data_IF_619959820578
#
_entry.id   IF_619959820578
#
_cell.length_a   1.000
_cell.length_b   1.000
_cell.length_c   1.000
_cell.angle_alpha   90.00
_cell.angle_beta   90.00
_cell.angle_gamma   90.00
#
_symmetry.space_group_name_H-M   'P 1'
#
loop_
_entity.id
_entity.type
_entity.pdbx_description
1 polymer ?
#
# COMPACT_ATOMS: atom_id res chain seq x y z
N UNK A 1 8.17 8.62 -12.68
CA UNK A 1 7.34 7.97 -12.70
C UNK A 1 6.71 7.86 -11.45
N UNK A 2 5.26 7.68 -11.31
CA UNK A 2 4.17 7.75 -10.61
C UNK A 2 3.48 6.73 -11.00
N UNK A 3 3.30 5.36 -9.30
CA UNK A 3 2.20 4.48 -9.41
C UNK A 3 1.50 4.63 -8.33
N UNK A 4 0.01 4.35 -8.27
CA UNK A 4 -0.95 4.14 -7.26
C UNK A 4 -1.35 2.54 -6.89
N UNK A 5 -1.22 2.11 -5.99
CA UNK A 5 -1.78 0.99 -5.38
C UNK A 5 -3.10 0.83 -5.21
N UNK A 6 -3.99 0.85 -6.30
CA UNK A 6 -5.34 0.95 -5.82
C UNK A 6 -6.45 0.21 -5.78
N UNK A 7 -7.32 0.26 -4.93
CA UNK A 7 -8.43 -0.48 -4.42
C UNK A 7 -9.72 0.12 -4.85
N UNK A 8 -10.34 0.21 -5.92
CA UNK A 8 -11.90 0.90 -6.48
C UNK A 8 -12.90 0.83 -5.43
N UNK A 9 -12.61 -0.04 -4.97
CA UNK A 9 -13.94 -0.22 -3.56
C UNK A 9 -13.32 0.32 -2.45
N UNK A 10 -12.49 1.39 -2.43
CA UNK A 10 -11.76 1.96 -1.13
C UNK A 10 -12.44 3.44 -1.23
N UNK A 11 -13.11 3.75 -0.34
CA UNK A 11 -13.08 5.38 -0.39
C UNK A 11 -12.34 6.40 -0.47
N UNK A 12 -11.07 5.97 0.05
CA UNK A 12 -9.79 6.70 0.70
C UNK A 12 -9.10 6.82 -0.93
N UNK A 13 -9.20 5.39 -1.38
CA UNK A 13 -8.24 5.02 -2.82
C UNK A 13 -8.65 6.19 -3.77
N UNK A 14 -10.30 5.94 -3.78
CA UNK A 14 -10.92 6.82 -4.84
C UNK A 14 -10.86 8.06 -4.82
N UNK A 15 -10.55 8.39 -3.28
CA UNK A 15 -10.44 9.81 -3.28
C UNK A 15 -9.11 10.56 -3.50
N UNK A 16 -7.94 9.71 -3.08
CA UNK A 16 -6.40 9.54 -3.46
C UNK A 16 -6.43 9.69 -4.97
N UNK A 17 -7.08 8.66 -5.75
CA UNK A 17 -6.86 8.92 -7.23
C UNK A 17 -7.29 10.33 -7.48
N UNK A 18 -8.09 10.87 -6.77
CA UNK A 18 -9.06 11.62 -7.72
C UNK A 18 -8.29 13.34 -7.25
N UNK A 19 -7.44 12.97 -6.33
CA UNK A 19 -6.90 14.41 -5.76
C UNK A 19 -5.31 14.30 -6.61
N UNK A 20 -4.76 13.36 -6.92
CA UNK A 20 -3.69 13.49 -7.81
C UNK A 20 -4.27 14.14 -9.05
N UNK A 21 -5.39 13.37 -9.91
CA UNK A 21 -5.97 14.06 -11.12
C UNK A 21 -6.12 15.91 -11.47
N UNK A 22 -6.76 15.78 -10.00
CA UNK A 22 -7.02 17.36 -9.72
C UNK A 22 -5.52 18.19 -9.58
N UNK A 23 -4.46 17.39 -9.69
CA UNK A 23 -3.28 18.43 -9.58
C UNK A 23 -2.26 17.68 -10.72
N UNK A 24 -3.17 17.39 -11.51
CA UNK A 24 -2.35 17.11 -12.78
C UNK A 24 -1.00 15.84 -12.84
N UNK A 25 -1.28 15.15 -12.14
CA UNK A 25 -1.10 13.80 -11.82
C UNK A 25 -1.71 13.06 -12.37
N UNK A 26 -1.23 11.98 -13.39
CA UNK A 26 -1.95 10.75 -13.89
C UNK A 26 -1.09 9.56 -13.95
N UNK A 27 -1.07 8.80 -12.49
CA UNK A 27 -0.75 7.79 -12.25
C UNK A 27 -0.80 6.40 -12.97
N UNK A 28 0.13 5.60 -13.04
CA UNK A 28 -0.08 4.06 -13.49
C UNK A 28 -1.09 3.43 -12.07
N UNK A 29 -2.36 3.03 -12.76
CA UNK A 29 -2.92 2.66 -11.87
C UNK A 29 -2.91 0.57 -11.75
N UNK A 30 -2.36 0.08 -10.59
CA UNK A 30 -1.88 -0.90 -10.14
C UNK A 30 -3.16 -1.95 -9.60
N UNK A 31 -4.07 -2.33 -9.82
CA UNK A 31 -5.45 -3.01 -9.19
C UNK A 31 -4.15 -4.45 -8.27
N UNK A 32 -3.70 -3.53 -6.94
CA UNK A 32 -2.85 -4.87 -6.70
C UNK A 32 -3.54 -6.41 -6.07
N UNK A 33 -4.71 -5.86 -5.44
CA UNK A 33 -6.10 -7.20 -5.52
C UNK A 33 -6.05 -8.02 -6.66
N UNK A 34 -5.62 -7.90 -7.48
CA UNK A 34 -5.59 -8.60 -9.11
C UNK A 34 -4.20 -8.79 -9.41
N UNK A 35 -3.45 -7.81 -9.37
CA UNK A 35 -2.33 -7.68 -9.68
C UNK A 35 -1.53 -7.58 -8.68
N UNK A 36 -1.07 -9.36 -8.21
CA UNK A 36 -0.35 -9.17 -6.75
C UNK A 36 1.03 -8.93 -6.58
N UNK A 37 2.05 -7.91 -5.73
CA UNK A 37 3.16 -7.40 -5.67
C UNK A 37 3.73 -8.74 -4.70
N UNK A 38 4.81 -9.38 -5.87
CA UNK A 38 5.62 -9.87 -5.04
C UNK A 38 6.20 -9.68 -3.93
N UNK A 39 7.05 -10.65 -2.93
CA UNK A 39 7.31 -10.34 -1.81
C UNK A 39 9.19 -9.36 -1.77
N UNK A 40 9.88 -9.68 -3.16
CA UNK A 40 10.40 -9.04 -3.74
C UNK A 40 9.96 -7.04 -3.52
N UNK A 41 8.75 -6.59 -4.24
CA UNK A 41 8.13 -5.62 -4.18
C UNK A 41 7.65 -5.36 -3.49
N UNK A 42 7.00 -5.85 -2.13
CA UNK A 42 6.70 -5.56 -1.18
C UNK A 42 8.28 -5.03 -0.26
N UNK A 43 9.34 -5.92 -0.32
CA UNK A 43 10.69 -4.99 0.79
C UNK A 43 10.97 -3.61 0.08
N UNK A 44 11.10 -3.53 -1.83
CA UNK A 44 11.14 -2.09 -2.08
C UNK A 44 10.38 -1.45 -1.55
N UNK A 45 8.81 -1.86 -1.66
CA UNK A 45 7.33 -0.89 -1.31
C UNK A 45 8.04 -0.21 0.19
N UNK A 46 8.26 -1.12 1.25
CA UNK A 46 8.67 -0.97 2.69
C UNK A 46 9.55 0.27 2.67
N UNK A 47 10.59 0.19 2.17
CA UNK A 47 12.03 1.03 1.97
C UNK A 47 11.91 1.98 1.47
N UNK A 48 10.73 2.48 0.30
CA UNK A 48 10.32 3.27 -0.04
C UNK A 48 9.13 4.67 1.17
N UNK A 49 8.69 3.25 1.62
CA UNK A 49 7.37 4.12 2.74
C UNK A 49 8.66 4.37 3.65
N UNK A 50 9.67 3.58 4.08
CA UNK A 50 10.53 3.84 5.70
C UNK A 50 9.78 3.03 6.27
N UNK A 51 9.25 2.85 6.55
CA UNK A 51 8.42 2.04 7.52
C UNK A 51 8.82 0.20 7.61
N UNK A 52 8.39 -0.15 9.32
CA UNK A 52 8.10 -1.70 8.96
C UNK A 52 6.99 -2.19 8.83
N UNK A 53 7.56 -4.08 8.13
CA UNK A 53 6.05 -4.23 7.94
C UNK A 53 4.96 -4.06 8.67
N UNK A 54 4.79 -4.20 9.59
CA UNK A 54 3.92 -4.54 10.82
C UNK A 54 2.73 -2.91 9.94
N UNK A 55 3.27 -1.67 10.19
CA UNK A 55 2.58 -0.39 9.93
C UNK A 55 2.18 -0.71 8.13
N UNK A 56 2.40 -1.53 7.25
CA UNK A 56 2.12 -1.26 6.17
C UNK A 56 1.05 -2.35 6.41
N UNK A 57 0.08 -3.14 6.84
CA UNK A 57 -0.09 -4.34 7.23
C UNK A 57 -1.83 -3.75 8.02
N UNK A 58 -3.15 -3.89 7.55
CA UNK A 58 -4.29 -3.99 7.80
C UNK A 58 -4.49 -4.84 9.38
N UNK A 59 -3.73 -4.90 10.32
CA UNK A 59 -4.28 -5.79 11.17
C UNK A 59 -5.45 -6.00 12.17
N UNK A 60 -6.38 -5.07 11.73
CA UNK A 60 -7.92 -5.53 11.70
C UNK A 60 -8.69 -6.20 10.98
N UNK A 61 -8.07 -6.86 9.67
CA UNK A 61 -8.88 -7.57 8.90
C UNK A 61 -9.01 -8.80 9.43
N UNK A 62 -10.05 -9.84 9.36
CA UNK A 62 -10.14 -11.16 9.64
C UNK A 62 -9.09 -12.06 9.19
N UNK A 63 -8.38 -11.76 8.32
CA UNK A 63 -7.51 -13.22 7.74
C UNK A 63 -6.64 -12.92 8.22
N UNK A 64 -5.93 -11.67 9.40
CA UNK A 64 -4.87 -11.38 9.69
C UNK A 64 -5.03 -12.84 11.24
N UNK A 65 -5.89 -12.44 11.92
CA UNK A 65 -5.83 -13.33 12.90
C UNK A 65 -6.25 -14.82 12.53
N UNK A 66 -6.59 -15.21 11.49
CA UNK A 66 -6.92 -16.48 10.79
C UNK A 66 -5.78 -17.14 10.58
N UNK A 67 -4.51 -16.40 10.17
CA UNK A 67 -3.28 -16.84 9.55
C UNK A 67 -2.42 -16.78 10.57
N UNK A 68 -3.36 -16.32 12.07
CA UNK A 68 -2.51 -16.77 13.05
C UNK A 68 -1.35 -15.93 13.64
N UNK A 69 -1.17 -14.75 12.97
CA UNK A 69 -0.33 -13.68 12.87
C UNK A 69 -0.96 -12.40 14.28
N UNK A 70 0.27 -12.13 14.49
CA UNK A 70 0.13 -11.44 15.87
C UNK A 70 1.57 -10.27 16.36
N UNK A 71 1.77 -9.70 17.25
CA UNK A 71 2.75 -8.36 17.48
C UNK A 71 4.01 -9.04 17.60
N UNK A 72 4.35 -10.37 17.59
CA UNK A 72 5.59 -11.16 17.47
C UNK A 72 5.73 -11.68 16.10
N UNK A 73 5.20 -11.82 15.17
CA UNK A 73 5.22 -12.43 13.91
C UNK A 73 6.31 -11.79 12.95
N UNK A 74 7.10 -12.80 12.74
CA UNK A 74 8.33 -12.30 11.99
C UNK A 74 8.27 -11.47 11.06
N UNK A 75 9.23 -10.71 10.50
CA UNK A 75 9.27 -10.04 9.40
C UNK A 75 8.85 -10.73 7.33
N UNK A 76 9.88 -12.09 7.34
CA UNK A 76 9.16 -12.86 6.67
C UNK A 76 7.57 -13.76 7.12
N UNK A 77 7.00 -13.75 8.16
CA UNK A 77 5.80 -14.49 8.03
C UNK A 77 4.67 -13.13 7.58
N UNK A 78 5.12 -11.97 8.18
CA UNK A 78 4.35 -10.51 7.47
C UNK A 78 4.66 -10.50 5.80
N UNK A 79 5.91 -10.39 5.47
CA UNK A 79 5.26 -10.66 3.87
C UNK A 79 4.81 -11.16 3.17
N UNK A 80 5.60 -12.80 3.39
CA UNK A 80 4.63 -13.72 2.53
C UNK A 80 3.08 -13.69 2.72
N UNK A 81 2.52 -13.42 4.25
CA UNK A 81 1.13 -12.96 4.50
C UNK A 81 0.27 -11.80 3.53
N UNK A 82 1.25 -11.00 2.99
CA UNK A 82 0.71 -9.71 2.22
C UNK A 82 0.68 -10.33 0.92
N UNK A 83 1.91 -11.49 0.48
CA UNK A 83 1.78 -11.47 -0.65
C UNK A 83 0.80 -12.68 -1.18
N UNK A 84 0.16 -13.34 -0.59
CA UNK A 84 -0.54 -14.40 -0.61
C UNK A 84 -2.02 -13.58 -0.23
N UNK A 85 -1.86 -13.00 0.91
CA UNK A 85 -3.26 -11.81 0.79
C UNK A 85 -3.41 -10.59 0.49
N UNK A 86 -3.17 -10.11 -0.49
CA UNK A 86 -3.01 -8.81 -0.82
C UNK A 86 -3.63 -7.43 0.00
N UNK A 87 -4.92 -8.15 0.40
CA UNK A 87 -6.29 -7.36 1.50
C UNK A 87 -5.41 -6.97 2.66
N UNK A 88 -4.29 -7.43 2.92
CA UNK A 88 -3.51 -7.46 3.95
C UNK A 88 -2.92 -5.68 4.06
N UNK A 89 -2.91 -5.05 2.59
CA UNK A 89 -1.61 -4.42 2.52
C UNK A 89 -2.71 -3.30 2.50
N UNK A 90 -2.08 -2.01 3.34
CA UNK A 90 -2.43 -0.90 3.39
C UNK A 90 -2.67 -0.32 2.00
N UNK A 91 -4.02 0.66 1.97
CA UNK A 91 -4.20 1.68 0.87
C UNK A 91 -5.12 2.61 1.07
N UNK A 92 -4.65 3.83 -0.17
CA UNK A 92 -4.10 3.57 -1.47
C UNK A 92 -2.59 3.70 -1.42
N UNK A 93 -1.59 3.24 -1.79
CA UNK A 93 -0.56 3.85 -1.44
C UNK A 93 0.18 3.83 -3.01
N UNK A 94 1.09 5.71 -2.69
CA UNK A 94 1.31 6.17 -4.09
C UNK A 94 2.96 6.09 -3.90
N UNK A 95 3.55 5.65 -5.23
CA UNK A 95 5.02 5.92 -5.50
C UNK A 95 5.44 6.72 -6.37
N UNK A 96 6.49 7.77 -5.91
CA UNK A 96 6.91 8.49 -6.81
C UNK A 96 8.56 8.33 -6.57
N UNK A 97 9.03 8.86 -7.55
CA UNK A 97 10.77 9.14 -7.67
C UNK A 97 11.20 7.83 -6.88
N UNK A 98 10.86 6.73 -6.62
CA UNK A 98 11.61 5.69 -5.45
C UNK A 98 11.22 6.56 -3.98
N UNK A 99 10.05 6.94 -3.81
CA UNK A 99 9.26 7.01 -2.13
C UNK A 99 8.13 6.98 -2.10
N UNK A 100 7.58 6.80 -1.28
CA UNK A 100 6.04 5.95 -0.94
C UNK A 100 5.70 6.95 -0.19
N UNK A 101 4.30 6.64 -0.16
CA UNK A 101 3.07 7.80 0.76
C UNK A 101 1.93 6.55 0.66
N UNK A 102 1.25 6.26 2.27
CA UNK A 102 -0.12 5.84 2.00
C UNK A 102 -1.28 6.98 1.95
N UNK A 103 -2.02 6.63 1.47
CA UNK A 103 -3.11 8.08 1.47
C UNK A 103 -3.96 8.31 2.20
N UNK A 104 -3.29 8.31 3.68
CA UNK A 104 -4.64 8.29 4.87
C UNK A 104 -3.88 9.43 5.74
N UNK A 105 -3.92 10.50 5.71
CA UNK A 105 -5.40 11.29 4.92
C UNK A 105 -4.63 11.43 3.23
N UNK A 106 -6.06 11.01 2.14
CA UNK A 106 -5.31 11.50 1.12
C UNK A 106 -4.03 12.40 0.56
N UNK A 107 -4.59 13.57 1.25
CA UNK A 107 -3.66 14.51 0.92
C UNK A 107 -2.07 13.95 1.39
N UNK A 108 -1.79 13.30 2.59
CA UNK A 108 -0.52 13.02 2.40
C UNK A 108 0.38 12.78 1.34
N UNK A 109 0.01 12.11 0.10
CA UNK A 109 0.75 11.58 -1.05
C UNK A 109 1.25 13.06 -1.60
N UNK A 110 0.43 14.29 -1.03
CA UNK A 110 1.03 15.06 -2.26
C UNK A 110 2.10 15.74 -1.56
N UNK A 111 2.61 15.60 -1.07
CA UNK A 111 4.53 15.54 -0.36
C UNK A 111 4.73 15.08 -0.75
N UNK A 112 4.78 13.53 -1.65
CA UNK A 112 5.99 13.39 -2.84
C UNK A 112 6.53 14.50 -3.88
N UNK A 113 5.54 14.95 -4.12
CA UNK A 113 5.22 16.12 -5.57
C UNK A 113 5.72 17.79 -5.02
N UNK A 114 6.44 17.45 -4.11
CA UNK A 114 6.93 18.96 -3.49
C UNK A 114 8.50 19.18 -3.87
#
# INVERSE_FOLDING_TARGET
>A
MTTIFHNPRCSKSRQTLQLLEENGIHPEVRLYLQNTPSIEEIKTLLEQLAIPPVELMRTKEAIYKELGLNKDSTVEERLQAMHTNPILIERPIVIHNNKAKVGRPPEAVLTLFK
#
